data_IF_934601073172
#
_entry.id   IF_934601073172
#
_cell.length_a   1.000
_cell.length_b   1.000
_cell.length_c   1.000
_cell.angle_alpha   90.00
_cell.angle_beta   90.00
_cell.angle_gamma   90.00
#
_symmetry.space_group_name_H-M   'P 1'
#
loop_
_entity.id
_entity.type
_entity.pdbx_description
1 polymer ?
#
# COMPACT_ATOMS: atom_id res chain seq x y z
N UNK A 1 11.02 -26.83 -33.46
CA UNK A 1 9.89 -26.04 -33.31
C UNK A 1 9.65 -26.28 -31.45
N UNK A 2 9.53 -27.74 -31.15
CA UNK A 2 8.95 -28.14 -29.59
C UNK A 2 10.17 -27.49 -29.20
N UNK A 3 11.35 -27.72 -28.72
CA UNK A 3 12.43 -26.80 -27.95
C UNK A 3 12.40 -25.67 -28.43
N UNK A 4 11.69 -24.74 -29.01
CA UNK A 4 11.94 -22.77 -29.00
C UNK A 4 11.07 -23.22 -28.28
N UNK A 5 9.75 -23.40 -27.99
CA UNK A 5 8.41 -23.65 -27.26
C UNK A 5 8.63 -23.57 -26.33
N UNK A 6 9.47 -24.89 -25.54
CA UNK A 6 9.84 -24.51 -24.24
C UNK A 6 10.63 -24.16 -23.58
N UNK A 7 11.64 -23.62 -24.54
CA UNK A 7 12.97 -22.85 -24.00
C UNK A 7 12.30 -21.32 -23.72
N UNK A 8 10.95 -20.99 -24.07
CA UNK A 8 10.42 -19.70 -24.62
C UNK A 8 9.39 -19.22 -23.14
N UNK A 9 9.03 -21.06 -23.02
CA UNK A 9 7.76 -20.90 -21.49
C UNK A 9 8.60 -20.84 -20.49
N UNK A 10 9.81 -21.50 -20.28
CA UNK A 10 10.91 -21.35 -19.20
C UNK A 10 11.03 -20.00 -18.66
N UNK A 11 11.41 -19.52 -19.81
CA UNK A 11 11.79 -17.71 -19.49
C UNK A 11 11.20 -16.94 -19.23
N UNK A 12 9.43 -16.82 -20.08
CA UNK A 12 8.21 -16.68 -19.06
C UNK A 12 7.94 -16.97 -18.22
N UNK A 13 7.98 -18.06 -17.66
CA UNK A 13 7.86 -18.54 -16.16
C UNK A 13 8.91 -17.79 -15.38
N UNK A 14 9.80 -18.20 -15.21
CA UNK A 14 10.68 -17.26 -14.94
C UNK A 14 11.16 -16.06 -14.95
N UNK A 15 10.82 -15.13 -15.61
CA UNK A 15 10.98 -13.77 -15.77
C UNK A 15 9.13 -13.59 -14.85
N UNK A 16 8.02 -14.39 -14.83
CA UNK A 16 6.94 -14.21 -13.90
C UNK A 16 7.24 -14.62 -12.58
N UNK A 17 8.06 -15.62 -12.25
CA UNK A 17 8.42 -15.88 -10.96
C UNK A 17 9.31 -14.45 -10.25
N UNK A 18 10.22 -13.82 -10.92
CA UNK A 18 11.13 -12.98 -10.30
C UNK A 18 9.87 -11.53 -10.02
N UNK A 19 8.75 -11.41 -10.94
CA UNK A 19 8.37 -10.33 -10.81
C UNK A 19 7.12 -10.62 -9.22
N UNK A 20 6.90 -11.83 -9.20
CA UNK A 20 6.11 -12.55 -8.01
C UNK A 20 6.83 -11.94 -6.84
N UNK A 21 8.46 -12.59 -6.74
CA UNK A 21 8.93 -12.70 -5.95
C UNK A 21 9.26 -10.80 -5.45
N UNK A 22 9.32 -10.00 -6.09
CA UNK A 22 10.27 -8.80 -6.40
C UNK A 22 8.39 -7.87 -5.49
N UNK A 23 7.56 -8.40 -6.44
CA UNK A 23 6.28 -7.21 -5.94
C UNK A 23 5.87 -8.02 -3.95
N UNK A 24 6.22 -9.64 -3.70
CA UNK A 24 6.04 -9.59 -2.39
C UNK A 24 7.21 -9.18 -1.62
N UNK A 25 8.57 -8.64 -1.97
CA UNK A 25 9.34 -8.04 -1.28
C UNK A 25 9.00 -6.57 -1.36
N UNK A 26 8.33 -5.75 -2.50
CA UNK A 26 7.92 -4.54 -2.17
C UNK A 26 6.75 -4.35 -1.34
N UNK A 27 5.57 -5.28 -0.70
CA UNK A 27 4.77 -5.32 -0.09
C UNK A 27 5.41 -5.48 1.30
N UNK A 28 6.29 -6.30 1.86
CA UNK A 28 6.98 -6.29 3.23
C UNK A 28 7.68 -5.22 3.50
N UNK A 29 8.64 -4.73 1.98
CA UNK A 29 9.09 -3.44 2.57
C UNK A 29 8.10 -2.33 3.06
N UNK A 30 7.03 -2.34 2.84
CA UNK A 30 5.71 -1.30 3.15
C UNK A 30 5.74 -1.37 4.42
N UNK A 31 5.26 -3.15 4.52
CA UNK A 31 4.42 -3.12 5.77
C UNK A 31 5.51 -3.55 7.52
N UNK A 32 6.64 -4.27 6.73
CA UNK A 32 7.84 -4.42 8.02
C UNK A 32 8.02 -3.69 8.89
N UNK A 33 8.10 -2.29 8.93
CA UNK A 33 8.74 -1.02 9.42
C UNK A 33 7.84 -0.82 10.52
N UNK A 34 6.56 -1.05 10.15
CA UNK A 34 5.35 -0.51 10.87
C UNK A 34 4.93 -2.01 11.92
N UNK A 35 5.19 -3.23 11.42
CA UNK A 35 5.22 -4.12 12.02
C UNK A 35 6.07 -4.05 13.75
N UNK A 36 7.38 -4.25 12.77
CA UNK A 36 8.21 -3.89 14.17
C UNK A 36 8.51 -3.05 15.04
N UNK A 37 7.96 -1.44 14.89
CA UNK A 37 7.19 -0.66 15.45
C UNK A 37 6.33 -1.06 16.69
N UNK A 38 5.21 -1.77 15.47
CA UNK A 38 4.34 -2.21 16.77
C UNK A 38 4.21 -3.04 17.66
N UNK A 39 5.50 -4.32 17.07
CA UNK A 39 5.90 -5.29 17.75
C UNK A 39 6.34 -5.07 18.89
N UNK A 40 7.75 -3.80 18.92
CA UNK A 40 8.25 -3.39 19.83
C UNK A 40 7.73 -2.16 20.87
N UNK A 41 7.14 -1.38 20.89
CA UNK A 41 6.27 -0.89 21.50
C UNK A 41 4.99 -1.62 22.48
N UNK A 42 4.49 -2.89 21.90
CA UNK A 42 3.69 -3.67 22.55
C UNK A 42 4.63 -4.30 23.40
N UNK A 43 5.55 -4.48 23.33
CA UNK A 43 6.71 -5.51 24.14
C UNK A 43 7.51 -4.64 25.71
N UNK A 44 6.80 -3.18 25.08
CA UNK A 44 7.22 -2.00 25.84
C UNK A 44 5.79 -1.83 27.00
N UNK A 45 4.59 -2.32 26.94
CA UNK A 45 3.39 -2.06 27.28
C UNK A 45 2.55 -0.66 26.54
N UNK A 46 3.05 -0.56 25.60
CA UNK A 46 2.84 0.79 24.77
C UNK A 46 2.30 0.60 23.62
N UNK A 47 0.54 1.74 23.22
CA UNK A 47 0.09 1.04 22.50
C UNK A 47 1.01 1.42 21.27
N UNK A 48 0.37 1.19 19.96
CA UNK A 48 0.85 1.54 18.78
C UNK A 48 -0.51 2.51 18.04
N UNK A 49 0.13 3.77 18.10
CA UNK A 49 -0.93 4.67 17.50
C UNK A 49 -0.04 5.53 16.42
N UNK A 50 -0.91 5.81 15.30
CA UNK A 50 -0.82 6.45 14.24
C UNK A 50 -0.70 7.56 14.34
N UNK A 51 0.52 8.48 14.27
CA UNK A 51 0.66 9.70 14.86
C UNK A 51 0.04 10.52 13.69
N UNK A 52 -0.85 11.55 13.70
CA UNK A 52 -1.14 12.60 12.52
C UNK A 52 -0.09 13.16 11.81
N UNK A 53 0.84 13.90 12.31
CA UNK A 53 1.91 14.23 12.11
C UNK A 53 2.43 13.33 10.80
N UNK A 54 2.69 11.79 10.76
CA UNK A 54 2.97 11.36 9.79
C UNK A 54 1.65 10.52 8.86
N UNK A 55 0.64 10.67 9.08
CA UNK A 55 -0.21 10.00 8.83
C UNK A 55 -1.21 10.46 8.73
N UNK A 56 -1.25 11.81 8.58
CA UNK A 56 -2.05 13.25 8.58
C UNK A 56 -3.29 12.67 7.45
N UNK A 57 -3.14 12.13 6.40
CA UNK A 57 -4.05 11.87 4.59
C UNK A 57 -4.24 10.37 4.81
N UNK A 58 -3.59 9.45 5.56
CA UNK A 58 -3.84 8.31 5.96
C UNK A 58 -5.24 8.53 7.08
N UNK A 59 -5.14 9.06 7.64
CA UNK A 59 -5.94 8.87 9.16
C UNK A 59 -7.36 9.37 8.43
N UNK A 60 -7.26 10.71 7.75
CA UNK A 60 -8.80 11.05 7.10
C UNK A 60 -9.41 10.39 6.41
N UNK A 61 -8.28 9.15 5.74
CA UNK A 61 -9.57 8.36 4.72
C UNK A 61 -9.72 7.13 5.37
N UNK A 62 -8.99 6.61 6.92
CA UNK A 62 -9.61 5.41 7.31
C UNK A 62 -10.50 5.63 8.21
N UNK A 63 -10.47 6.94 9.22
CA UNK A 63 -11.80 7.38 9.98
C UNK A 63 -12.76 7.09 9.13
N UNK A 64 -13.05 8.18 7.79
CA UNK A 64 -14.12 7.55 6.96
C UNK A 64 -14.82 6.09 6.15
N UNK A 65 -13.58 5.39 6.08
CA UNK A 65 -13.77 3.66 5.88
C UNK A 65 -13.84 2.91 7.09
N UNK A 66 -13.64 3.85 8.19
CA UNK A 66 -14.76 3.42 9.54
C UNK A 66 -16.01 3.38 9.88
N UNK A 67 -16.89 5.08 9.10
CA UNK A 67 -17.70 5.31 9.15
C UNK A 67 -18.55 4.55 7.72
N UNK A 68 -17.66 3.83 6.76
CA UNK A 68 -18.51 3.34 5.63
C UNK A 68 -18.86 1.67 6.22
N UNK A 69 -17.54 1.35 7.05
CA UNK A 69 -17.67 0.32 7.34
C UNK A 69 -18.59 0.09 8.92
N UNK A 70 -19.32 0.88 9.32
CA UNK A 70 -20.15 0.78 10.31
C UNK A 70 -21.53 1.30 9.55
N UNK A 71 -21.68 1.68 8.40
CA UNK A 71 -22.44 1.50 7.44
C UNK A 71 -23.36 3.22 7.00
N UNK A 72 -22.39 4.20 7.68
CA UNK A 72 -22.93 5.55 7.17
C UNK A 72 -22.66 5.82 6.20
N UNK A 73 -23.49 6.42 4.85
CA UNK A 73 -23.13 6.34 3.33
C UNK A 73 -24.13 7.86 3.39
N UNK A 74 -23.27 9.08 2.81
CA UNK A 74 -22.40 9.36 2.98
C UNK A 74 -21.08 9.64 4.44
N UNK A 75 -20.25 9.18 4.12
CA UNK A 75 -19.39 9.35 5.54
C UNK A 75 -18.75 10.58 5.63
N UNK A 76 -18.87 10.86 7.64
CA UNK A 76 -18.70 11.99 7.66
C UNK A 76 -17.11 12.27 8.47
N UNK A 77 -16.86 13.39 8.49
CA UNK A 77 -15.21 13.77 8.55
C UNK A 77 -15.52 13.36 10.28
N UNK A 78 -14.68 12.28 11.13
CA UNK A 78 -14.96 12.32 12.25
C UNK A 78 -14.24 13.29 13.30
N UNK A 79 -13.11 13.82 12.44
CA UNK A 79 -12.13 14.82 13.44
C UNK A 79 -12.90 16.41 12.45
N UNK A 80 -14.26 16.91 12.11
CA UNK A 80 -14.53 18.11 12.09
C UNK A 80 -16.15 18.37 12.87
N UNK A 81 -15.91 19.58 13.74
CA UNK A 81 -16.59 19.67 15.14
C UNK A 81 -18.31 20.10 14.30
N UNK A 82 -18.51 20.38 13.06
CA UNK A 82 -19.79 20.75 12.05
C UNK A 82 -19.58 20.89 10.90
N UNK A 83 -19.09 19.24 10.15
CA UNK A 83 -18.76 19.33 8.57
C UNK A 83 -20.23 18.66 8.04
N UNK A 84 -20.71 19.56 7.15
CA UNK A 84 -21.66 18.85 5.90
C UNK A 84 -21.01 17.91 5.18
N UNK A 85 -21.66 17.18 5.14
CA UNK A 85 -21.29 15.80 4.16
C UNK A 85 -20.69 16.16 3.05
N UNK A 86 -18.73 16.07 3.18
CA UNK A 86 -18.01 16.58 1.90
C UNK A 86 -17.85 15.83 0.96
N UNK A 87 -18.58 16.14 -0.66
CA UNK A 87 -18.24 15.57 -1.78
C UNK A 87 -16.88 15.00 -1.94
N UNK A 88 -16.08 14.12 -1.21
CA UNK A 88 -14.96 13.81 -1.60
C UNK A 88 -14.85 12.26 -2.13
N UNK A 89 -14.14 12.22 -2.98
CA UNK A 89 -14.04 10.87 -3.44
C UNK A 89 -14.40 9.81 -2.66
N UNK A 90 -15.58 8.97 -2.84
CA UNK A 90 -16.03 8.20 -2.24
C UNK A 90 -14.81 6.89 -2.28
N UNK A 91 -14.45 6.77 -3.63
CA UNK A 91 -13.66 5.04 -3.38
C UNK A 91 -12.39 5.07 -2.61
N UNK A 92 -11.74 5.75 -2.00
CA UNK A 92 -10.80 5.28 -1.18
C UNK A 92 -11.06 4.92 0.05
N UNK A 93 -12.02 5.44 0.50
CA UNK A 93 -12.73 4.85 1.85
C UNK A 93 -13.66 3.83 1.37
N UNK A 94 -14.37 3.58 0.18
CA UNK A 94 -14.78 2.27 -0.28
C UNK A 94 -13.93 1.33 -0.16
N UNK A 95 -13.13 1.18 -0.78
CA UNK A 95 -11.87 0.78 -0.72
C UNK A 95 -11.08 0.08 0.29
N UNK A 96 -11.19 1.23 0.87
CA UNK A 96 -9.91 0.72 2.62
C UNK A 96 -11.33 0.23 3.53
N UNK A 97 -12.55 0.40 3.73
CA UNK A 97 -13.52 -0.37 3.98
C UNK A 97 -13.75 -1.47 3.84
N UNK A 98 -13.58 -2.13 1.96
CA UNK A 98 -13.32 -3.50 2.27
C UNK A 98 -12.53 -4.56 3.07
N UNK A 99 -11.09 -3.71 2.95
CA UNK A 99 -10.48 -4.11 3.98
C UNK A 99 -10.50 -4.17 5.37
N UNK A 100 -11.39 -3.69 6.17
CA UNK A 100 -11.70 -3.62 7.50
C UNK A 100 -12.84 -5.09 7.49
N UNK A 101 -13.94 -5.26 6.81
CA UNK A 101 -14.26 -6.69 7.01
C UNK A 101 -13.77 -8.15 7.54
N UNK A 102 -12.50 -8.10 6.74
CA UNK A 102 -11.84 -9.59 7.34
C UNK A 102 -11.64 -9.65 8.50
N UNK A 103 -11.19 -8.53 9.16
CA UNK A 103 -10.52 -8.48 10.24
C UNK A 103 -11.56 -7.43 11.10
N UNK A 104 -12.99 -7.75 11.27
CA UNK A 104 -13.65 -7.29 12.16
C UNK A 104 -13.55 -5.91 12.73
N UNK A 105 -13.23 -5.22 11.80
CA UNK A 105 -13.44 -3.44 11.59
C UNK A 105 -11.81 -2.82 12.28
N UNK A 106 -11.02 -3.79 12.87
CA UNK A 106 -9.54 -2.84 13.09
C UNK A 106 -8.73 -2.40 12.24
N UNK A 107 -8.54 -1.32 12.87
CA UNK A 107 -7.93 0.00 11.51
C UNK A 107 -6.56 -0.65 11.27
N UNK A 108 -5.90 -0.94 12.47
CA UNK A 108 -4.63 -1.02 12.17
C UNK A 108 -4.22 -2.27 11.10
N UNK A 109 -4.82 -3.55 10.86
CA UNK A 109 -4.50 -4.48 10.64
C UNK A 109 -5.36 -4.68 8.85
N UNK A 110 -6.18 -3.62 9.16
CA UNK A 110 -7.36 -3.36 7.50
C UNK A 110 -6.11 -2.68 6.84
N UNK A 111 -5.39 -1.86 7.43
CA UNK A 111 -4.39 -0.51 6.88
C UNK A 111 -3.17 -1.32 6.71
N UNK A 112 -2.61 -1.89 7.30
CA UNK A 112 -1.55 -2.74 7.00
C UNK A 112 -1.93 -4.02 5.82
N UNK A 113 -2.93 -4.53 5.55
CA UNK A 113 -3.20 -5.55 4.59
C UNK A 113 -3.66 -4.48 3.38
N UNK A 114 -3.74 -3.62 3.40
CA UNK A 114 -4.06 -2.44 1.89
C UNK A 114 -2.97 -1.64 1.76
N UNK A 115 -2.21 -1.53 2.68
CA UNK A 115 -0.57 -1.05 2.33
C UNK A 115 0.37 -2.48 1.62
N UNK A 116 -0.13 -3.85 1.94
CA UNK A 116 0.72 -4.62 1.54
C UNK A 116 0.05 -4.90 -0.12
N UNK A 117 -1.05 -4.90 -0.26
CA UNK A 117 -1.96 -5.26 -1.60
C UNK A 117 -1.83 -4.19 -2.48
N UNK A 118 -1.35 -2.30 -1.96
CA UNK A 118 -1.44 -1.75 -3.09
C UNK A 118 -0.02 -1.52 -3.66
N UNK A 119 0.68 -1.41 -2.42
CA UNK A 119 2.03 -1.52 -2.78
C UNK A 119 2.49 -2.38 -3.77
N UNK A 120 2.13 -3.92 -3.66
CA UNK A 120 2.06 -4.64 -5.31
C UNK A 120 1.52 -4.06 -6.63
N UNK A 121 0.28 -3.72 -6.17
CA UNK A 121 -0.21 -3.52 -7.62
C UNK A 121 0.60 -2.44 -8.08
N UNK A 122 1.48 -0.94 -7.04
CA UNK A 122 1.63 0.13 -7.67
C UNK A 122 3.17 -0.86 -8.54
N UNK A 123 3.68 -1.35 -7.70
CA UNK A 123 4.90 -1.72 -8.75
C UNK A 123 4.59 -2.77 -9.72
N UNK A 124 3.47 -3.43 -9.97
CA UNK A 124 2.77 -3.90 -10.74
C UNK A 124 2.51 -3.07 -11.71
N UNK A 125 1.96 -1.93 -11.91
CA UNK A 125 1.37 -1.01 -12.51
C UNK A 125 2.60 -0.43 -13.37
N UNK A 126 3.45 0.12 -12.50
CA UNK A 126 4.70 0.75 -12.99
C UNK A 126 5.50 -0.04 -13.69
N UNK A 127 5.49 -1.28 -13.62
CA UNK A 127 6.16 -2.23 -13.99
C UNK A 127 6.14 -2.44 -15.66
N UNK A 128 4.29 -2.68 -15.86
CA UNK A 128 3.56 -2.46 -16.91
C UNK A 128 4.06 -1.66 -17.91
N UNK A 129 3.81 -0.31 -16.95
CA UNK A 129 4.55 1.44 -17.90
C UNK A 129 5.62 1.15 -18.63
N UNK A 130 6.48 0.97 -17.56
CA UNK A 130 8.27 0.55 -17.75
C UNK A 130 8.40 -0.42 -19.29
N UNK A 131 7.38 -1.58 -19.39
CA UNK A 131 7.36 -2.39 -20.02
C UNK A 131 7.45 -1.69 -21.51
N UNK A 132 6.70 -0.91 -21.20
CA UNK A 132 5.51 -0.14 -22.69
C UNK A 132 7.01 1.19 -23.16
N UNK A 133 7.59 1.09 -22.45
CA UNK A 133 8.96 2.54 -22.36
C UNK A 133 10.17 1.91 -23.12
N UNK A 134 10.18 1.28 -22.03
CA UNK A 134 12.12 0.51 -22.53
C UNK A 134 12.00 -0.75 -23.34
N UNK A 135 10.76 -1.25 -23.81
CA UNK A 135 10.56 -2.64 -24.19
C UNK A 135 11.50 -4.10 -23.61
N UNK A 136 12.37 -3.50 -22.26
CA UNK A 136 13.22 -4.31 -21.79
C UNK A 136 12.65 -4.60 -20.41
N UNK A 137 12.70 -6.03 -20.07
CA UNK A 137 12.46 -6.28 -18.67
C UNK A 137 13.13 -6.09 -17.49
N UNK A 138 14.42 -5.82 -17.74
CA UNK A 138 15.54 -5.60 -16.66
C UNK A 138 15.28 -3.93 -16.67
N UNK A 139 15.43 -2.96 -17.21
CA UNK A 139 15.06 -1.76 -16.87
C UNK A 139 13.37 -1.47 -16.63
N UNK A 140 12.43 -2.14 -17.21
CA UNK A 140 11.08 -2.05 -16.76
C UNK A 140 11.14 -2.13 -15.00
N UNK A 141 11.72 -3.59 -14.75
CA UNK A 141 11.61 -3.57 -13.37
C UNK A 141 12.41 -2.80 -12.34
N UNK A 142 13.96 -1.87 -13.08
CA UNK A 142 14.60 -1.06 -12.23
C UNK A 142 13.35 0.54 -12.14
N UNK A 143 12.93 0.53 -13.46
CA UNK A 143 11.84 1.57 -13.43
C UNK A 143 10.91 1.62 -12.05
N UNK A 144 10.11 0.59 -11.95
CA UNK A 144 9.08 -0.19 -11.70
C UNK A 144 9.48 0.12 -9.53
N UNK A 145 10.61 -0.48 -9.50
CA UNK A 145 11.49 -0.64 -8.06
C UNK A 145 11.89 1.43 -7.29
N UNK A 146 12.06 1.75 -8.19
CA UNK A 146 12.29 3.17 -8.19
C UNK A 146 11.22 3.90 -7.60
N UNK A 147 9.69 3.35 -8.80
CA UNK A 147 8.29 4.06 -8.61
C UNK A 147 7.85 3.89 -7.05
N UNK A 148 8.47 2.52 -7.07
CA UNK A 148 7.39 1.82 -6.29
C UNK A 148 8.09 1.95 -4.60
N UNK A 149 9.43 2.49 -4.37
CA UNK A 149 10.14 2.67 -3.08
C UNK A 149 10.62 3.91 -2.42
N UNK A 150 10.21 5.32 -3.72
CA UNK A 150 10.17 6.44 -4.01
C UNK A 150 9.53 7.53 -2.31
N UNK A 151 8.27 6.27 -2.19
CA UNK A 151 7.76 6.74 -0.92
C UNK A 151 7.97 6.73 0.34
N UNK A 152 8.95 5.56 0.27
CA UNK A 152 9.37 5.44 1.95
C UNK A 152 10.67 6.29 2.09
N UNK A 153 11.35 6.72 0.81
CA UNK A 153 12.52 7.23 0.99
C UNK A 153 11.67 8.95 1.75
N UNK A 154 10.82 9.47 1.01
CA UNK A 154 10.07 10.45 1.30
C UNK A 154 9.42 10.74 2.82
N UNK A 155 8.68 9.79 3.33
CA UNK A 155 8.15 9.53 4.51
C UNK A 155 9.47 9.13 5.36
N UNK A 156 10.81 8.89 4.91
CA UNK A 156 11.90 8.95 5.78
C UNK A 156 12.69 10.15 6.05
N UNK A 157 12.75 10.84 4.69
CA UNK A 157 13.29 12.47 5.13
C UNK A 157 11.75 13.13 5.27
N UNK A 158 10.64 13.26 5.72
CA UNK A 158 9.81 13.85 6.14
C UNK A 158 9.63 13.51 8.09
N UNK A 159 10.05 12.54 8.28
CA UNK A 159 10.58 12.09 9.59
C UNK A 159 11.69 12.74 10.11
N UNK A 160 12.69 13.19 9.43
CA UNK A 160 13.74 14.25 10.03
C UNK A 160 13.88 15.54 10.08
N UNK A 161 12.53 15.80 9.35
CA UNK A 161 12.13 17.48 9.54
C UNK A 161 13.25 18.14 8.02
N UNK A 162 13.18 17.77 7.27
CA UNK A 162 14.54 18.53 6.38
C UNK A 162 13.46 18.39 4.62
N UNK A 163 12.01 18.15 4.72
CA UNK A 163 11.69 18.58 3.92
C UNK A 163 10.67 19.72 3.64
#
# INVERSE_FOLDING_TARGET
MISAFVNNAERIAGSAAILTIVSLLIGLLHVGPLLAIAKYLDAQGQPFVFSYENYRNDLTYLARAREVYDGHLPSSDPFADNSSPTLRNPIPSLLLAAFLIPVGGKIFPAYLTALFVFSQLNFILFYLVGKRLFHSNLWAIAFALVAALTPISLRILNFHGTA
#
